data_IF_329220333644
#
_entry.id   IF_329220333644
#
_cell.length_a   1.000
_cell.length_b   1.000
_cell.length_c   1.000
_cell.angle_alpha   90.00
_cell.angle_beta   90.00
_cell.angle_gamma   90.00
#
_symmetry.space_group_name_H-M   'P 1'
#
loop_
_entity.id
_entity.type
_entity.pdbx_description
1 polymer ?
#
# COMPACT_ATOMS: atom_id res chain seq x y z
N UNK A 1 -9.08 13.83 -18.47
CA UNK A 1 -9.43 12.39 -17.70
C UNK A 1 -8.31 12.67 -16.57
N UNK A 2 -8.48 13.21 -15.39
CA UNK A 2 -7.62 13.15 -14.10
C UNK A 2 -7.33 11.28 -13.91
N UNK A 3 -5.91 11.46 -14.39
CA UNK A 3 -6.02 9.68 -13.52
C UNK A 3 -5.71 10.24 -11.86
N UNK A 4 -6.91 8.88 -11.62
CA UNK A 4 -6.80 9.45 -10.18
C UNK A 4 -5.49 8.93 -9.64
N UNK A 5 -5.15 8.65 -9.15
CA UNK A 5 -3.52 8.11 -8.74
C UNK A 5 -3.67 7.10 -7.57
N UNK A 6 -3.56 5.77 -8.11
CA UNK A 6 -4.05 4.61 -7.43
C UNK A 6 -2.55 4.62 -6.60
N UNK A 7 -2.95 4.03 -5.51
CA UNK A 7 -1.79 3.76 -4.69
C UNK A 7 -2.28 1.86 -4.14
N UNK A 8 -0.83 1.07 -4.62
CA UNK A 8 -1.05 -0.48 -4.05
C UNK A 8 -0.36 -0.27 -2.93
N UNK A 9 -0.94 -1.06 -2.18
CA UNK A 9 -0.67 -1.41 -0.79
C UNK A 9 -0.67 -2.91 -0.45
N UNK A 10 0.54 -3.29 -0.11
CA UNK A 10 0.99 -5.34 -0.18
C UNK A 10 0.88 -5.33 1.56
N UNK A 11 -0.09 -5.87 2.43
CA UNK A 11 0.22 -6.08 3.62
C UNK A 11 0.56 -6.76 4.21
N UNK A 12 1.46 -7.81 3.67
CA UNK A 12 2.17 -9.15 3.54
C UNK A 12 3.18 -9.03 4.22
N UNK A 13 3.70 -9.90 5.44
CA UNK A 13 4.76 -9.64 6.31
C UNK A 13 6.17 -9.36 5.08
N UNK A 14 6.80 -8.25 5.55
CA UNK A 14 8.07 -7.85 4.72
C UNK A 14 9.00 -8.51 3.59
N UNK A 15 9.21 -10.25 4.59
CA UNK A 15 10.44 -11.19 4.08
C UNK A 15 9.35 -11.54 2.43
N UNK A 16 8.13 -11.45 2.52
CA UNK A 16 7.15 -12.65 1.15
C UNK A 16 7.12 -11.36 0.13
N UNK A 17 6.98 -10.10 0.68
CA UNK A 17 6.76 -9.16 -0.11
C UNK A 17 8.90 -8.25 -0.93
N UNK A 18 10.20 -8.70 -0.22
CA UNK A 18 11.06 -8.83 -0.83
C UNK A 18 11.38 -10.12 -2.00
N UNK A 19 10.49 -11.37 -1.91
CA UNK A 19 10.83 -12.21 -2.73
C UNK A 19 9.84 -12.44 -3.98
N UNK A 20 8.80 -11.51 -3.58
CA UNK A 20 7.83 -10.48 -5.04
C UNK A 20 6.89 -9.78 -4.40
N UNK A 21 6.77 -8.19 -5.89
CA UNK A 21 5.46 -7.66 -5.08
C UNK A 21 5.12 -7.04 -6.30
N UNK A 22 3.99 -6.61 -6.69
CA UNK A 22 3.70 -5.58 -7.80
C UNK A 22 4.75 -4.31 -7.92
N UNK A 23 5.23 -4.03 -8.93
CA UNK A 23 6.34 -2.64 -9.27
C UNK A 23 5.41 -1.65 -8.74
N UNK A 24 5.95 -0.35 -7.93
CA UNK A 24 5.32 0.45 -7.05
C UNK A 24 4.68 0.27 -6.37
N UNK A 25 4.08 -1.17 -5.31
CA UNK A 25 3.51 -1.12 -4.22
C UNK A 25 4.04 -0.59 -3.14
N UNK A 26 3.15 0.12 -1.94
CA UNK A 26 4.22 0.18 -0.62
C UNK A 26 3.95 -1.19 -0.10
N UNK A 27 4.65 -1.65 0.65
CA UNK A 27 5.01 -2.40 1.96
C UNK A 27 3.94 -2.16 3.24
N UNK A 28 2.74 -1.96 3.41
CA UNK A 28 2.50 -1.66 4.79
C UNK A 28 1.45 -2.86 5.78
N UNK A 29 2.95 -3.93 6.00
CA UNK A 29 2.40 -5.41 6.74
C UNK A 29 0.98 -5.29 7.59
N UNK A 30 0.02 -6.31 8.12
CA UNK A 30 -0.76 -5.90 8.45
C UNK A 30 -1.20 -5.27 9.58
N UNK A 31 -0.20 -5.81 10.31
CA UNK A 31 -0.05 -5.36 12.20
C UNK A 31 0.54 -4.03 11.76
N UNK A 32 0.85 -3.35 11.17
CA UNK A 32 1.28 -1.44 11.19
C UNK A 32 0.41 -1.22 10.26
N UNK A 33 -0.83 -1.27 9.69
CA UNK A 33 -1.73 -0.91 9.14
C UNK A 33 -2.68 0.15 9.52
N UNK A 34 -3.32 -0.38 10.65
CA UNK A 34 -4.09 0.44 11.30
C UNK A 34 -3.27 1.68 11.70
N UNK A 35 -2.14 1.96 12.72
CA UNK A 35 -1.73 2.78 12.78
C UNK A 35 -1.17 3.39 11.83
N UNK A 36 -1.50 3.19 10.29
CA UNK A 36 -0.99 4.42 9.11
C UNK A 36 -2.00 4.19 8.44
N UNK A 37 -3.14 3.68 8.71
CA UNK A 37 -4.36 3.91 7.59
C UNK A 37 -4.92 5.96 7.90
N UNK A 38 -4.34 6.10 8.85
CA UNK A 38 -5.06 7.96 9.34
C UNK A 38 -4.14 8.33 8.92
N UNK A 39 -2.62 8.12 7.72
CA UNK A 39 -1.61 9.50 7.57
C UNK A 39 -1.60 8.83 5.97
N UNK A 40 -3.03 7.81 5.13
CA UNK A 40 -2.93 7.89 3.63
C UNK A 40 -3.22 8.59 3.22
N UNK A 41 -3.25 9.45 2.03
CA UNK A 41 -3.60 10.25 1.09
C UNK A 41 -5.29 10.30 0.89
N UNK A 42 -6.18 11.17 1.53
CA UNK A 42 -7.29 10.32 0.81
C UNK A 42 -8.16 10.89 -0.09
N UNK A 43 -7.09 11.29 -1.18
CA UNK A 43 -7.33 11.70 -2.63
C UNK A 43 -7.28 10.65 -3.70
N UNK A 44 -6.62 9.55 -3.31
CA UNK A 44 -6.23 8.34 -3.68
C UNK A 44 -7.17 7.20 -3.06
N UNK A 45 -7.33 6.01 -4.51
CA UNK A 45 -7.75 5.08 -4.42
C UNK A 45 -6.84 3.90 -3.91
N UNK A 46 -7.02 3.55 -3.34
CA UNK A 46 -6.69 2.23 -2.59
C UNK A 46 -6.33 0.89 -2.30
N UNK A 47 -5.71 0.48 -3.09
CA UNK A 47 -5.69 -1.17 -3.73
C UNK A 47 -4.90 -2.11 -3.10
#
# INVERSE_FOLDING_TARGET
MQREDITIIDVRPKREFKEGHISGALNIPVEELSDKLDNLPKDQEVV
#
